data_IF_346304460067
#
_entry.id   IF_346304460067
#
_cell.length_a   1.000
_cell.length_b   1.000
_cell.length_c   1.000
_cell.angle_alpha   90.00
_cell.angle_beta   90.00
_cell.angle_gamma   90.00
#
_symmetry.space_group_name_H-M   'P 1'
#
loop_
_entity.id
_entity.type
_entity.pdbx_description
1 polymer ?
#
# COMPACT_ATOMS: atom_id res chain seq x y z
N UNK A 1 12.10 -18.93 6.94
CA UNK A 1 12.51 -18.05 5.78
C UNK A 1 12.46 -16.89 5.65
N UNK A 2 12.22 -16.16 6.72
CA UNK A 2 12.14 -14.94 6.87
C UNK A 2 12.66 -14.11 7.93
N UNK A 3 14.34 -14.50 7.56
CA UNK A 3 15.36 -13.58 8.73
C UNK A 3 15.78 -12.21 8.03
N UNK A 4 15.13 -11.70 7.26
CA UNK A 4 16.04 -10.42 6.33
C UNK A 4 15.13 -9.33 5.88
N UNK A 5 14.24 -9.00 6.55
CA UNK A 5 13.47 -7.62 5.85
C UNK A 5 14.33 -6.91 7.03
N UNK A 6 15.25 -6.33 7.15
CA UNK A 6 15.67 -5.47 8.27
C UNK A 6 15.81 -4.29 6.87
N UNK A 7 14.76 -2.93 7.74
CA UNK A 7 14.57 -2.07 7.33
C UNK A 7 15.48 -1.17 6.30
N UNK A 8 15.22 -1.65 5.06
CA UNK A 8 15.35 -1.21 3.48
C UNK A 8 14.13 -0.05 3.15
N UNK A 9 14.28 1.49 3.54
CA UNK A 9 13.51 2.09 2.55
C UNK A 9 14.27 1.95 1.44
N UNK A 10 13.57 0.88 0.54
CA UNK A 10 14.01 0.80 -0.51
C UNK A 10 13.40 1.94 -1.66
N UNK A 11 14.38 2.27 -2.31
CA UNK A 11 14.04 3.25 -3.27
C UNK A 11 12.35 3.00 -4.39
N UNK A 12 11.68 4.22 -4.77
CA UNK A 12 10.84 3.90 -5.80
C UNK A 12 11.25 2.73 -6.82
N UNK A 13 12.28 3.07 -7.11
CA UNK A 13 12.85 2.24 -8.54
C UNK A 13 13.13 1.21 -8.41
N UNK A 14 14.06 1.25 -7.00
CA UNK A 14 14.40 -0.71 -6.59
C UNK A 14 13.00 -1.43 -6.01
N UNK A 15 12.14 -0.60 -5.19
CA UNK A 15 11.13 -1.50 -4.97
C UNK A 15 10.29 -2.04 -5.99
N UNK A 16 10.18 -1.00 -7.36
CA UNK A 16 9.44 -1.52 -8.25
C UNK A 16 10.60 -2.54 -9.24
N UNK A 17 11.72 -2.49 -9.36
CA UNK A 17 12.53 -3.61 -9.76
C UNK A 17 12.56 -4.95 -9.33
N UNK A 18 12.03 -4.69 -7.61
CA UNK A 18 11.80 -6.19 -6.64
C UNK A 18 10.38 -7.06 -6.62
N UNK A 19 9.94 -5.88 -7.22
CA UNK A 19 7.53 -6.40 -7.36
C UNK A 19 8.13 -6.90 -8.70
N UNK A 20 8.58 -6.25 -9.69
CA UNK A 20 8.64 -7.11 -11.34
C UNK A 20 9.28 -8.86 -11.08
N UNK A 21 10.71 -8.44 -10.02
CA UNK A 21 11.05 -9.54 -9.99
C UNK A 21 10.65 -10.66 -9.32
N UNK A 22 9.61 -10.02 -8.11
CA UNK A 22 9.08 -11.06 -7.23
C UNK A 22 7.92 -12.22 -7.70
N UNK A 23 7.32 -12.10 -9.14
CA UNK A 23 6.60 -13.47 -9.27
C UNK A 23 4.76 -12.52 -8.57
N UNK A 24 4.79 -11.65 -8.49
CA UNK A 24 3.44 -11.03 -7.65
C UNK A 24 2.49 -10.79 -8.87
N UNK A 25 2.82 -10.41 -10.20
CA UNK A 25 2.13 -10.26 -10.72
C UNK A 25 1.45 -11.30 -11.12
N UNK A 26 2.31 -12.43 -11.67
CA UNK A 26 1.77 -13.73 -11.87
C UNK A 26 0.91 -14.32 -10.67
N UNK A 27 1.20 -14.43 -9.54
CA UNK A 27 0.75 -15.08 -8.65
C UNK A 27 -1.11 -13.82 -8.41
N UNK A 28 -1.30 -12.65 -8.81
CA UNK A 28 -2.44 -12.06 -8.52
C UNK A 28 -3.16 -12.31 -10.27
N UNK A 29 -2.63 -12.53 -11.22
CA UNK A 29 -3.03 -13.56 -12.40
C UNK A 29 -4.12 -14.56 -12.24
N UNK A 30 -3.26 -15.44 -11.52
CA UNK A 30 -3.40 -16.87 -11.06
C UNK A 30 -4.31 -17.28 -9.61
N UNK A 31 -4.96 -16.46 -8.93
CA UNK A 31 -5.68 -16.33 -8.16
C UNK A 31 -7.16 -15.95 -8.40
N UNK A 32 -7.56 -15.80 -9.53
CA UNK A 32 -8.67 -15.56 -9.67
C UNK A 32 -9.79 -16.37 -9.86
N UNK A 33 -11.17 -16.50 -8.58
CA UNK A 33 -12.42 -16.50 -8.61
C UNK A 33 -12.98 -15.65 -8.49
N UNK A 34 -13.92 -15.41 -8.86
CA UNK A 34 -14.99 -13.67 -8.73
C UNK A 34 -15.47 -13.18 -7.86
N UNK A 35 -14.83 -13.64 -6.57
CA UNK A 35 -15.33 -13.01 -5.40
C UNK A 35 -14.10 -12.30 -4.09
N UNK A 36 -13.64 -11.13 -4.51
CA UNK A 36 -13.94 -10.32 -3.08
C UNK A 36 -12.51 -9.08 -3.29
N UNK A 37 -11.33 -9.40 -4.47
CA UNK A 37 -10.49 -8.11 -4.64
C UNK A 37 -10.78 -8.26 -6.21
N UNK A 38 -10.55 -6.91 -6.80
CA UNK A 38 -10.76 -6.61 -8.14
C UNK A 38 -9.04 -6.57 -8.11
N UNK A 39 -8.40 -7.32 -8.20
CA UNK A 39 -6.94 -7.79 -8.36
C UNK A 39 -6.54 -6.79 -9.80
N UNK A 40 -7.47 -6.17 -10.79
CA UNK A 40 -7.10 -5.63 -11.48
C UNK A 40 -7.05 -3.90 -10.78
N UNK A 41 -8.37 -4.04 -10.36
CA UNK A 41 -7.95 -2.39 -9.65
C UNK A 41 -6.79 -2.49 -8.71
N UNK A 42 -6.17 -3.23 -7.99
CA UNK A 42 -5.44 -3.53 -7.19
C UNK A 42 -3.98 -2.92 -8.21
N UNK A 43 -3.49 -3.47 -9.07
CA UNK A 43 -2.52 -3.52 -10.40
C UNK A 43 -2.90 -2.31 -10.77
N UNK A 44 -3.76 -1.83 -11.41
CA UNK A 44 -4.04 -0.36 -12.01
C UNK A 44 -3.46 0.79 -10.76
N UNK A 45 -3.99 0.69 -9.62
CA UNK A 45 -3.08 0.93 -8.32
C UNK A 45 -2.17 1.28 -7.96
N UNK A 46 -1.48 0.59 -8.36
CA UNK A 46 0.09 0.06 -8.31
C UNK A 46 0.63 0.71 -9.64
N UNK A 47 0.28 0.60 -10.67
CA UNK A 47 0.96 0.86 -12.10
C UNK A 47 0.87 3.10 -11.51
N UNK A 48 -0.39 3.10 -11.49
CA UNK A 48 -0.78 4.88 -11.05
C UNK A 48 -0.15 5.19 -10.04
N UNK A 49 0.59 4.74 -8.98
CA UNK A 49 1.58 4.99 -8.19
C UNK A 49 2.50 5.67 -8.99
N UNK A 50 2.88 4.35 -9.73
CA UNK A 50 4.39 4.09 -10.20
C UNK A 50 4.68 5.10 -10.86
N UNK A 51 3.83 5.59 -11.90
CA UNK A 51 3.22 6.67 -12.52
C UNK A 51 3.44 8.27 -12.31
N UNK A 52 3.19 7.89 -10.85
CA UNK A 52 3.15 9.53 -10.00
C UNK A 52 4.51 10.22 -9.94
N UNK A 53 4.72 11.36 -10.05
CA UNK A 53 5.94 12.29 -9.47
C UNK A 53 5.77 12.72 -8.29
N UNK A 54 7.00 12.94 -8.03
CA UNK A 54 7.03 13.69 -6.26
C UNK A 54 6.33 14.85 -6.13
N UNK A 55 6.03 15.55 -7.22
CA UNK A 55 5.34 17.03 -6.90
C UNK A 55 3.83 16.03 -6.83
N UNK A 56 3.56 15.55 -7.84
CA UNK A 56 1.48 15.00 -7.98
C UNK A 56 1.38 13.87 -6.31
N UNK A 57 2.50 13.27 -5.88
CA UNK A 57 2.45 12.65 -4.97
C UNK A 57 2.14 13.68 -3.53
N UNK A 58 3.14 14.79 -3.64
CA UNK A 58 3.43 16.01 -2.32
C UNK A 58 1.90 16.12 -2.74
N UNK A 59 1.42 16.41 -3.41
CA UNK A 59 0.32 17.37 -4.17
C UNK A 59 -1.03 16.21 -3.51
N UNK A 60 -0.89 15.09 -3.61
CA UNK A 60 -2.22 14.15 -3.30
C UNK A 60 -2.03 13.91 -1.35
N UNK A 61 -0.56 14.52 -0.56
CA UNK A 61 -0.49 14.01 0.60
C UNK A 61 -0.94 15.67 1.00
N UNK A 62 -0.42 16.40 1.16
CA UNK A 62 -1.17 18.06 1.54
C UNK A 62 -1.83 18.83 1.07
N UNK A 63 -2.20 18.41 -0.34
CA UNK A 63 -3.39 19.57 -0.62
C UNK A 63 -4.93 18.95 0.03
N UNK A 64 -5.01 17.97 0.68
CA UNK A 64 -6.33 17.16 1.03
C UNK A 64 -5.90 17.27 2.79
N UNK A 65 -7.30 17.62 3.41
CA UNK A 65 -7.84 17.16 4.74
C UNK A 65 -8.13 15.79 4.89
N UNK A 66 -7.83 14.87 4.25
CA UNK A 66 -8.02 13.43 3.86
C UNK A 66 -7.39 12.61 4.34
N UNK A 67 -8.25 11.75 4.76
CA UNK A 67 -7.92 10.75 5.42
C UNK A 67 -6.53 9.74 4.77
N UNK A 68 -5.00 9.60 5.71
CA UNK A 68 -4.01 8.53 4.98
C UNK A 68 -3.65 7.53 5.38
N UNK A 69 -3.78 6.74 4.96
CA UNK A 69 -3.37 5.56 5.25
C UNK A 69 -2.04 5.22 5.90
N UNK A 70 -2.23 4.53 7.10
CA UNK A 70 -1.37 4.21 8.11
C UNK A 70 0.16 3.71 7.68
N UNK A 71 -0.05 2.62 6.84
CA UNK A 71 0.79 2.19 6.66
C UNK A 71 1.44 2.21 4.88
N UNK A 72 0.58 2.88 4.10
CA UNK A 72 1.13 3.52 3.00
C UNK A 72 1.34 4.76 2.66
N UNK A 73 1.03 5.90 3.76
CA UNK A 73 0.84 7.37 3.80
C UNK A 73 0.56 7.83 2.65
N UNK A 74 -0.62 7.29 1.85
CA UNK A 74 -1.40 7.14 0.41
C UNK A 74 -3.10 7.69 1.01
N UNK A 75 -3.43 8.82 0.32
CA UNK A 75 -4.59 9.09 0.64
C UNK A 75 -5.39 7.98 -0.49
N UNK A 76 -6.89 7.72 0.01
CA UNK A 76 -8.06 7.09 -1.12
C UNK A 76 -7.69 7.62 -2.18
N UNK A 77 -7.57 8.79 -2.35
CA UNK A 77 -7.35 9.70 -3.79
C UNK A 77 -6.45 8.90 -4.85
N UNK A 78 -5.16 8.61 -4.42
CA UNK A 78 -4.16 8.09 -4.76
C UNK A 78 -4.34 6.45 -5.14
N UNK A 79 -5.16 5.66 -4.96
CA UNK A 79 -6.07 4.64 -4.67
C UNK A 79 -7.24 4.32 -4.84
N UNK A 80 -7.84 4.83 -6.22
CA UNK A 80 -9.09 4.53 -6.27
C UNK A 80 -9.97 3.49 -6.37
N UNK A 81 -10.75 2.71 -5.80
CA UNK A 81 -11.57 1.31 -5.96
C UNK A 81 -10.75 1.00 -4.47
N UNK A 82 -9.54 1.10 -3.87
CA UNK A 82 -9.23 0.16 -2.73
C UNK A 82 -9.87 0.90 -1.02
N UNK A 83 -10.97 0.13 -0.87
CA UNK A 83 -11.38 0.54 0.51
C UNK A 83 -10.22 1.05 1.62
N UNK A 84 -10.94 1.84 2.31
CA UNK A 84 -10.33 2.17 3.49
C UNK A 84 -11.14 1.80 5.12
N UNK A 85 -10.52 1.39 5.70
CA UNK A 85 -11.08 0.94 7.24
C UNK A 85 -10.32 1.34 8.36
N UNK A 86 -10.32 1.86 10.02
CA UNK A 86 -10.21 1.77 10.72
C UNK A 86 -9.24 0.60 11.55
N UNK A 87 -8.51 0.58 11.72
CA UNK A 87 -7.57 -0.35 12.56
C UNK A 87 -6.70 0.12 13.22
N UNK A 88 -7.16 -0.18 14.68
CA UNK A 88 -6.81 0.60 15.96
C UNK A 88 -6.53 2.09 16.01
N UNK A 89 -7.65 2.96 15.44
CA UNK A 89 -7.77 4.41 15.21
C UNK A 89 -7.03 4.98 14.71
N UNK A 90 -6.70 4.40 13.47
CA UNK A 90 -5.87 5.15 12.32
C UNK A 90 -6.53 4.30 10.80
N UNK A 91 -6.63 4.87 10.00
CA UNK A 91 -7.32 4.55 8.72
C UNK A 91 -6.06 4.43 8.29
N UNK A 92 -6.76 2.82 7.36
CA UNK A 92 -5.51 2.07 6.56
C UNK A 92 -6.35 0.93 5.59
N UNK A 93 -5.81 1.16 4.06
CA UNK A 93 -6.19 0.42 2.90
C UNK A 93 -6.95 -1.39 3.29
N UNK A 94 -7.67 -2.01 3.46
CA UNK A 94 -8.19 -2.69 3.80
C UNK A 94 -7.15 -4.04 3.75
N UNK A 95 -6.90 -4.04 1.90
CA UNK A 95 -6.01 -5.16 1.54
C UNK A 95 -4.33 -5.01 2.47
N UNK A 96 -4.30 -3.61 2.54
CA UNK A 96 -2.77 -3.94 3.35
C UNK A 96 -2.81 -3.88 4.70
N UNK A 97 -4.38 -4.01 5.51
CA UNK A 97 -4.83 -4.36 7.14
C UNK A 97 -4.30 -5.92 6.60
N UNK A 98 -5.41 -6.25 5.90
CA UNK A 98 -5.23 -7.60 5.91
C UNK A 98 -3.92 -8.39 5.56
N UNK A 99 -3.04 -8.24 4.58
CA UNK A 99 -1.73 -8.58 4.22
C UNK A 99 -0.76 -8.48 6.07
N UNK A 100 -1.05 -7.39 6.53
CA UNK A 100 0.15 -7.43 7.71
C UNK A 100 -0.42 -8.22 8.82
N UNK A 101 -2.05 -8.40 8.73
CA UNK A 101 -2.95 -8.73 10.33
C UNK A 101 -2.64 -10.67 9.65
N UNK A 102 -2.50 -11.14 8.62
CA UNK A 102 -2.42 -12.77 8.07
C UNK A 102 -0.71 -12.55 8.14
N UNK A 103 0.21 -12.53 7.88
CA UNK A 103 1.81 -12.96 7.62
C UNK A 103 2.75 -12.24 8.38
N UNK A 104 2.12 -11.34 9.31
CA UNK A 104 3.16 -10.26 10.19
C UNK A 104 2.23 -10.61 11.36
N UNK A 105 1.61 -10.16 11.67
CA UNK A 105 0.84 -9.37 13.01
C UNK A 105 -0.60 -8.92 12.90
N UNK A 106 -1.26 -9.85 13.66
CA UNK A 106 -2.79 -9.22 13.65
C UNK A 106 -2.76 -8.08 14.46
N UNK A 107 -1.84 -7.57 15.54
CA UNK A 107 -2.08 -6.07 15.81
C UNK A 107 -1.46 -5.10 14.65
N UNK A 108 -1.53 -4.10 14.30
CA UNK A 108 -0.98 -3.02 13.77
C UNK A 108 0.41 -2.77 13.93
N UNK A 109 1.17 -2.13 13.25
CA UNK A 109 2.29 -1.84 13.19
C UNK A 109 2.75 -0.09 14.23
N UNK A 110 3.40 -0.40 15.46
CA UNK A 110 3.84 0.76 16.13
C UNK A 110 5.01 1.49 15.24
N UNK A 111 4.06 2.51 13.99
CA UNK A 111 4.74 3.20 13.25
C UNK A 111 5.03 4.42 14.32
N UNK A 112 6.02 5.16 13.80
CA UNK A 112 6.60 6.92 14.10
C UNK A 112 5.58 7.41 13.56
N UNK A 113 4.91 8.49 14.75
CA UNK A 113 3.89 9.44 14.80
C UNK A 113 4.52 10.77 13.81
N UNK A 114 4.31 10.58 12.45
CA UNK A 114 4.68 11.68 11.56
C UNK A 114 3.97 12.86 11.69
N UNK A 115 4.18 13.72 12.76
CA UNK A 115 3.34 15.22 12.93
C UNK A 115 3.53 16.05 11.18
N UNK A 116 2.54 15.54 10.59
CA UNK A 116 2.94 16.18 9.50
C UNK A 116 2.24 18.03 9.87
N UNK A 117 2.61 18.88 9.53
CA UNK A 117 2.90 20.34 9.87
C UNK A 117 2.30 20.62 8.68
#
# INVERSE_FOLDING_TARGET
MFSGLTNRLCSSKECHALWLTSGLEEAFSSVSPPTALDNTSLLSSIEHILGLDALALQNHVFLGKKSLCRLSMLTAGVAPGITMVTWGNKECFVTLANLWANLISHNPPELPQLNLV
#
